data_IF_334102510245
#
_entry.id   IF_334102510245
#
_cell.length_a   1.000
_cell.length_b   1.000
_cell.length_c   1.000
_cell.angle_alpha   90.00
_cell.angle_beta   90.00
_cell.angle_gamma   90.00
#
_symmetry.space_group_name_H-M   'P 1'
#
loop_
_entity.id
_entity.type
_entity.pdbx_description
1 polymer ?
#
# COMPACT_ATOMS: atom_id res chain seq x y z
N UNK A 1 7.42 -14.33 16.54
CA UNK A 1 7.91 -13.49 16.71
C UNK A 1 7.32 -12.08 15.88
N UNK A 2 7.33 -11.26 16.44
CA UNK A 2 7.11 -9.54 16.50
C UNK A 2 7.97 -8.72 16.21
N UNK A 3 8.66 -8.71 14.94
CA UNK A 3 9.68 -8.03 14.47
C UNK A 3 9.15 -6.67 13.36
N UNK A 4 8.11 -6.66 12.80
CA UNK A 4 7.93 -5.47 12.20
C UNK A 4 7.18 -4.03 12.97
N UNK A 5 6.75 -4.15 14.01
CA UNK A 5 5.90 -2.78 14.56
C UNK A 5 6.28 -2.29 16.31
N UNK A 6 7.87 -2.97 16.50
CA UNK A 6 8.11 -2.35 17.67
C UNK A 6 9.44 -1.42 17.66
N UNK A 7 10.18 -1.14 16.18
CA UNK A 7 11.34 -0.06 16.18
C UNK A 7 10.50 0.81 15.21
N UNK A 8 10.29 2.47 15.96
CA UNK A 8 10.47 3.53 15.31
C UNK A 8 11.32 3.75 14.09
N UNK A 9 11.59 3.12 13.39
CA UNK A 9 12.38 2.38 12.24
C UNK A 9 12.54 1.26 11.37
N UNK A 10 11.09 1.51 11.08
CA UNK A 10 10.61 0.36 9.71
C UNK A 10 11.22 1.02 8.40
N UNK A 11 12.12 -0.30 7.73
CA UNK A 11 12.16 -0.11 6.37
C UNK A 11 11.47 -0.01 5.49
N UNK A 12 10.61 1.23 5.40
CA UNK A 12 9.47 0.51 4.18
C UNK A 12 10.01 -0.30 2.72
N UNK A 13 11.05 0.14 2.51
CA UNK A 13 11.68 -0.51 1.19
C UNK A 13 11.44 -2.53 1.48
N UNK A 14 11.98 -2.66 2.69
CA UNK A 14 11.73 -4.29 2.89
C UNK A 14 10.28 -4.40 3.68
N UNK A 15 9.68 -3.73 3.73
CA UNK A 15 8.67 -4.19 4.87
C UNK A 15 7.22 -5.17 4.21
N UNK A 16 6.96 -5.30 3.15
CA UNK A 16 6.32 -6.49 2.68
C UNK A 16 6.80 -7.10 1.26
N UNK A 17 6.01 -7.56 0.33
CA UNK A 17 6.49 -8.52 -0.91
C UNK A 17 7.58 -7.43 -1.74
N UNK A 18 6.97 -6.50 -1.88
CA UNK A 18 7.45 -5.55 -3.17
C UNK A 18 9.02 -5.28 -2.97
N UNK A 19 9.99 -5.94 -1.65
CA UNK A 19 10.92 -6.19 -1.91
C UNK A 19 11.94 -6.81 -2.81
N UNK A 20 11.32 -7.44 -3.19
CA UNK A 20 11.55 -8.65 -4.24
C UNK A 20 11.63 -7.51 -5.81
N UNK A 21 10.79 -7.01 -5.49
CA UNK A 21 10.65 -6.03 -7.10
C UNK A 21 11.94 -5.05 -7.13
N UNK A 22 11.82 -4.37 -5.77
CA UNK A 22 12.99 -3.50 -5.22
C UNK A 22 14.59 -3.57 -5.93
N UNK A 23 14.61 -5.14 -5.47
CA UNK A 23 15.94 -5.77 -5.61
C UNK A 23 16.48 -6.04 -7.01
N UNK A 24 14.94 -6.07 -7.72
CA UNK A 24 15.17 -6.33 -9.54
C UNK A 24 15.40 -4.81 -10.38
N UNK A 25 15.53 -3.48 -9.45
CA UNK A 25 15.05 -2.58 -10.10
C UNK A 25 13.59 -2.46 -11.26
N UNK A 26 12.57 -3.29 -10.45
CA UNK A 26 11.25 -3.35 -11.17
C UNK A 26 10.91 -2.16 -9.98
N UNK A 27 9.59 -1.03 -10.74
CA UNK A 27 9.14 0.27 -9.81
C UNK A 27 8.00 -0.23 -9.59
N UNK A 28 7.43 -0.33 -8.45
CA UNK A 28 6.62 -0.50 -7.79
C UNK A 28 6.15 0.44 -6.89
N UNK A 29 4.28 0.64 -6.51
CA UNK A 29 3.34 1.89 -5.52
C UNK A 29 3.06 0.17 -4.25
N UNK A 30 3.48 0.98 -3.47
CA UNK A 30 3.61 0.19 -2.04
C UNK A 30 2.20 0.97 -1.29
N UNK A 31 1.32 0.41 -0.88
CA UNK A 31 0.17 0.97 -0.29
C UNK A 31 -0.06 0.19 1.07
N UNK A 32 1.13 0.84 2.12
CA UNK A 32 1.25 -0.03 3.39
C UNK A 32 0.00 0.43 3.90
N UNK A 33 0.43 -0.21 5.75
CA UNK A 33 -0.59 0.48 6.54
C UNK A 33 0.86 0.37 7.48
N UNK A 34 0.58 2.01 8.51
CA UNK A 34 0.63 2.12 10.06
C UNK A 34 0.47 1.30 10.56
N UNK A 35 0.92 1.52 11.91
CA UNK A 35 0.81 1.04 13.49
C UNK A 35 -1.02 0.36 13.59
N UNK A 36 -0.63 -1.50 13.71
CA UNK A 36 -1.84 -1.77 14.04
C UNK A 36 -2.23 -2.48 15.61
N UNK A 37 -2.52 -2.47 16.42
CA UNK A 37 -2.62 -2.88 17.68
C UNK A 37 -3.33 -4.60 17.86
N UNK A 38 -3.98 -4.74 16.61
CA UNK A 38 -4.62 -5.93 16.42
C UNK A 38 -3.38 -7.32 15.45
N UNK A 39 -2.98 -6.39 14.34
CA UNK A 39 -1.75 -6.93 14.15
C UNK A 39 -1.27 -8.19 14.55
N UNK A 40 -1.33 -9.26 13.92
CA UNK A 40 -0.69 -10.70 14.35
C UNK A 40 -1.21 -10.87 15.40
N UNK A 41 -2.34 -10.57 16.27
CA UNK A 41 -3.52 -10.97 17.29
C UNK A 41 -4.79 -11.96 16.85
N UNK A 42 -5.18 -12.77 17.07
CA UNK A 42 -6.31 -13.43 17.23
C UNK A 42 -7.80 -12.38 17.32
N UNK A 43 -7.41 -11.29 17.75
CA UNK A 43 -8.11 -9.75 17.74
C UNK A 43 -8.01 -9.13 16.02
N UNK A 44 -7.37 -9.65 15.31
CA UNK A 44 -7.53 -9.09 14.20
C UNK A 44 -8.68 -9.90 13.70
N UNK A 45 -9.81 -9.27 13.51
CA UNK A 45 -11.24 -10.10 13.13
C UNK A 45 -12.04 -8.65 12.77
N UNK A 46 -13.27 -8.96 11.84
CA UNK A 46 -13.85 -7.75 10.90
C UNK A 46 -14.85 -7.00 12.60
N UNK A 47 -14.64 -7.14 13.15
CA UNK A 47 -14.97 -6.38 14.27
C UNK A 47 -14.38 -5.24 14.96
N UNK A 48 -12.92 -5.52 14.71
CA UNK A 48 -11.88 -4.08 14.90
C UNK A 48 -11.57 -3.76 13.69
N UNK A 49 -11.94 -3.84 12.31
CA UNK A 49 -12.18 -3.11 11.52
C UNK A 49 -12.85 -1.39 11.51
N UNK A 50 -11.53 -0.38 11.29
CA UNK A 50 -12.66 0.67 11.37
C UNK A 50 -13.18 0.71 9.37
N UNK A 51 -14.38 0.81 9.67
CA UNK A 51 -15.00 0.68 8.23
C UNK A 51 -15.07 1.71 7.51
N UNK A 52 -15.43 3.47 7.96
CA UNK A 52 -15.36 4.39 7.35
C UNK A 52 -13.77 4.85 6.57
N UNK A 53 -12.73 4.28 7.56
CA UNK A 53 -11.39 4.32 7.01
C UNK A 53 -11.23 3.45 6.15
N UNK A 54 -11.49 1.82 5.89
CA UNK A 54 -11.56 0.81 4.86
C UNK A 54 -11.72 1.22 3.58
N UNK A 55 -13.30 2.09 3.83
CA UNK A 55 -13.72 3.07 2.52
C UNK A 55 -12.96 3.89 1.87
N UNK A 56 -12.81 4.63 2.90
CA UNK A 56 -11.55 6.02 2.22
C UNK A 56 -10.57 5.41 1.25
N UNK A 57 -10.30 4.59 2.50
CA UNK A 57 -8.56 4.40 1.77
C UNK A 57 -8.57 3.29 0.19
N UNK A 58 -10.00 2.76 0.40
CA UNK A 58 -10.45 1.85 -1.30
C UNK A 58 -10.36 2.91 -2.42
N UNK A 59 -11.12 3.77 -2.07
CA UNK A 59 -11.43 5.39 -2.79
C UNK A 59 -10.30 5.67 -3.46
N UNK A 60 -9.57 6.26 -2.20
CA UNK A 60 -8.16 7.01 -2.44
C UNK A 60 -7.43 5.62 -3.79
N UNK A 61 -7.46 4.89 -3.51
CA UNK A 61 -6.15 3.95 -4.28
C UNK A 61 -7.36 3.71 -6.10
N UNK A 62 -8.47 3.71 -6.02
CA UNK A 62 -9.27 3.64 -6.96
C UNK A 62 -8.93 5.15 -7.71
N UNK A 63 -8.91 6.14 -7.16
CA UNK A 63 -8.56 7.31 -7.46
C UNK A 63 -7.12 7.61 -8.26
N UNK A 64 -6.13 7.14 -7.09
CA UNK A 64 -4.74 7.15 -7.84
C UNK A 64 -4.79 6.17 -8.75
N UNK A 65 -4.96 5.04 -9.20
CA UNK A 65 -4.94 3.92 -10.11
C UNK A 65 -5.51 4.96 -11.46
N UNK A 66 -6.99 5.14 -11.30
CA UNK A 66 -7.82 6.41 -12.57
C UNK A 66 -6.90 6.75 -12.82
N UNK A 67 -6.13 8.18 -12.28
CA UNK A 67 -5.37 9.10 -12.07
C UNK A 67 -4.17 8.43 -13.27
N UNK A 68 -3.54 7.49 -12.90
CA UNK A 68 -2.26 6.74 -12.95
C UNK A 68 -2.50 6.26 -15.05
N UNK A 69 -3.95 5.46 -14.78
CA UNK A 69 -4.46 4.92 -16.26
C UNK A 69 -4.41 6.00 -16.91
N UNK A 70 -5.11 7.06 -16.86
CA UNK A 70 -5.78 8.39 -18.10
C UNK A 70 -4.49 9.47 -18.29
N UNK A 71 -3.40 9.18 -17.23
CA UNK A 71 -2.14 9.89 -17.99
C UNK A 71 -1.68 9.38 -18.97
N UNK A 72 -1.12 7.75 -18.91
CA UNK A 72 -1.08 6.96 -19.98
C UNK A 72 -1.68 7.14 -20.81
N UNK A 73 -3.03 7.73 -21.08
CA UNK A 73 -3.71 7.63 -22.92
C UNK A 73 -3.49 8.87 -23.03
N UNK A 74 -2.99 10.06 -22.24
CA UNK A 74 -2.44 11.37 -23.00
C UNK A 74 -1.41 11.18 -23.92
N UNK A 75 -0.40 10.74 -22.89
CA UNK A 75 1.12 10.31 -23.04
C UNK A 75 1.27 10.48 -24.38
N UNK A 76 0.08 9.07 -25.10
CA UNK A 76 0.35 8.35 -26.27
C UNK A 76 -0.46 9.39 -27.55
N UNK A 77 -1.12 9.95 -27.31
CA UNK A 77 -1.86 10.59 -28.16
C UNK A 77 -1.20 11.67 -28.45
N UNK A 78 0.12 12.44 -27.77
CA UNK A 78 0.87 13.65 -27.82
C UNK A 78 1.66 13.41 -28.89
N UNK A 79 1.91 12.08 -29.11
CA UNK A 79 3.34 12.15 -30.23
C UNK A 79 2.54 11.64 -31.25
N UNK A 80 1.31 12.29 -31.84
CA UNK A 80 0.93 11.94 -32.84
C UNK A 80 0.46 13.45 -33.73
#
# INVERSE_FOLDING_TARGET
MNRLIKSQNIDWHKASDHYSFAQNNIPYVYFGMGHDPHHHTTKDTVQNIDIPKYVSTVLAIEGFIKQLAHHHYDDLNAET
#
